data_IF_431136838890
#
_entry.id   IF_431136838890
#
_cell.length_a   1.000
_cell.length_b   1.000
_cell.length_c   1.000
_cell.angle_alpha   90.00
_cell.angle_beta   90.00
_cell.angle_gamma   90.00
#
_symmetry.space_group_name_H-M   'P 1'
#
loop_
_entity.id
_entity.type
_entity.pdbx_description
1 polymer ?
#
# COMPACT_ATOMS: atom_id res chain seq x y z
N UNK A 1 -31.16 40.77 64.14
CA UNK A 1 -31.55 39.75 63.56
C UNK A 1 -31.35 38.41 64.19
N UNK A 2 -32.32 37.60 64.18
CA UNK A 2 -31.69 36.59 64.97
C UNK A 2 -31.14 35.01 64.27
N UNK A 3 -30.09 34.85 64.79
CA UNK A 3 -29.14 33.71 64.01
C UNK A 3 -30.23 32.56 63.03
N UNK A 4 -31.67 32.70 63.46
CA UNK A 4 -32.20 31.66 62.27
C UNK A 4 -33.06 31.79 61.40
N UNK A 5 -33.19 33.36 61.54
CA UNK A 5 -33.42 34.12 60.42
C UNK A 5 -32.26 34.34 58.91
N UNK A 6 -30.96 34.11 59.39
CA UNK A 6 -29.87 34.15 58.73
C UNK A 6 -29.63 32.79 57.94
N UNK A 7 -30.14 31.60 58.82
CA UNK A 7 -29.85 30.33 58.24
C UNK A 7 -30.86 29.75 57.35
N UNK A 8 -31.64 30.52 57.86
CA UNK A 8 -33.45 30.27 56.65
C UNK A 8 -32.79 30.99 55.67
N UNK A 9 -32.52 32.49 55.23
CA UNK A 9 -32.48 33.15 54.21
C UNK A 9 -30.68 32.34 53.52
N UNK A 10 -30.03 31.69 54.25
CA UNK A 10 -29.14 31.15 53.72
C UNK A 10 -29.36 29.78 52.78
N UNK A 11 -30.07 29.14 53.26
CA UNK A 11 -30.78 27.80 52.98
C UNK A 11 -31.79 28.54 51.77
N UNK A 12 -32.74 29.45 51.49
CA UNK A 12 -33.23 29.80 50.77
C UNK A 12 -32.38 30.29 49.75
N UNK A 13 -31.47 30.58 49.44
CA UNK A 13 -30.39 31.80 48.63
C UNK A 13 -29.95 30.85 47.63
N UNK A 14 -29.38 29.14 48.67
CA UNK A 14 -29.12 28.06 47.96
C UNK A 14 -29.80 27.14 47.42
N UNK A 15 -30.79 26.98 47.42
CA UNK A 15 -31.89 26.64 46.81
C UNK A 15 -32.26 26.99 45.73
N UNK A 16 -32.52 28.35 45.63
CA UNK A 16 -32.91 29.28 44.30
C UNK A 16 -31.46 29.21 43.36
N UNK A 17 -29.70 29.05 44.11
CA UNK A 17 -28.78 28.38 43.40
C UNK A 17 -29.15 27.10 43.01
N UNK A 18 -29.16 26.34 43.61
CA UNK A 18 -29.36 24.43 42.96
C UNK A 18 -30.34 24.77 41.87
N UNK A 19 -31.43 25.35 41.73
CA UNK A 19 -32.73 25.25 40.86
C UNK A 19 -32.26 25.99 39.76
N UNK A 20 -31.45 27.52 39.73
CA UNK A 20 -30.36 28.18 38.25
C UNK A 20 -29.29 27.18 37.91
N UNK A 21 -28.64 26.26 39.04
CA UNK A 21 -27.56 25.67 38.06
C UNK A 21 -28.24 24.04 37.62
N UNK A 22 -29.77 23.79 38.04
CA UNK A 22 -30.20 22.36 37.46
C UNK A 22 -30.72 22.39 36.07
N UNK A 23 -31.40 24.28 35.84
CA UNK A 23 -31.51 24.95 34.32
C UNK A 23 -30.62 24.64 33.24
N UNK A 24 -29.91 25.04 33.99
CA UNK A 24 -28.22 25.82 33.60
C UNK A 24 -27.65 24.06 32.67
N UNK A 25 -27.55 23.23 33.64
CA UNK A 25 -27.07 21.39 33.48
C UNK A 25 -28.57 21.09 32.33
N UNK A 26 -29.64 21.55 32.72
CA UNK A 26 -30.49 20.80 31.27
C UNK A 26 -30.53 21.58 30.50
N UNK A 27 -29.90 22.88 29.92
CA UNK A 27 -29.78 23.41 28.98
C UNK A 27 -28.63 23.06 28.17
N UNK A 28 -27.64 22.91 28.82
CA UNK A 28 -26.47 22.31 28.40
C UNK A 28 -26.40 20.61 27.51
N UNK A 29 -27.10 19.94 28.23
CA UNK A 29 -27.35 18.40 27.94
C UNK A 29 -28.46 18.51 26.78
N UNK A 30 -29.06 19.35 26.21
CA UNK A 30 -30.19 20.19 25.06
C UNK A 30 -28.67 20.22 24.31
N UNK A 31 -28.21 21.21 24.22
CA UNK A 31 -26.56 21.61 23.69
C UNK A 31 -25.96 20.18 22.94
N UNK A 32 -25.51 19.60 23.89
CA UNK A 32 -24.74 18.27 23.63
C UNK A 32 -25.47 17.40 22.77
N UNK A 33 -26.75 17.28 22.85
CA UNK A 33 -28.01 16.19 22.58
C UNK A 33 -27.74 16.88 20.52
N UNK A 34 -28.17 17.96 20.39
CA UNK A 34 -27.76 18.44 19.20
C UNK A 34 -26.60 18.49 18.91
N UNK A 35 -25.85 19.04 19.32
CA UNK A 35 -24.22 18.67 18.56
C UNK A 35 -24.15 17.23 18.49
N UNK A 36 -24.57 15.91 18.58
CA UNK A 36 -24.60 14.98 18.39
C UNK A 36 -25.37 14.76 16.92
N UNK A 37 -26.51 15.34 17.21
CA UNK A 37 -27.22 14.86 15.67
C UNK A 37 -26.35 15.46 14.71
N UNK A 38 -25.63 16.60 14.67
CA UNK A 38 -24.92 17.17 13.12
C UNK A 38 -23.78 15.76 12.85
N UNK A 39 -23.91 15.49 11.52
CA UNK A 39 -23.19 14.47 11.83
C UNK A 39 -22.18 15.56 10.86
N UNK A 40 -20.79 14.88 11.79
CA UNK A 40 -19.48 15.91 11.24
C UNK A 40 -18.72 15.68 10.25
N UNK A 41 -18.03 16.43 9.53
CA UNK A 41 -17.21 16.51 8.92
C UNK A 41 -16.41 15.16 8.23
N UNK A 42 -16.46 14.29 9.51
CA UNK A 42 -16.47 13.11 9.00
C UNK A 42 -17.12 12.14 8.44
N UNK A 43 -18.53 12.28 8.85
CA UNK A 43 -19.43 11.00 8.67
C UNK A 43 -19.97 11.06 6.85
N UNK A 44 -19.80 12.80 6.51
CA UNK A 44 -19.38 12.89 5.35
C UNK A 44 -18.42 12.36 4.31
N UNK A 45 -17.28 12.80 4.96
CA UNK A 45 -15.73 11.91 4.24
C UNK A 45 -16.24 10.67 4.06
N UNK A 46 -16.93 9.69 5.31
CA UNK A 46 -16.85 8.06 4.93
C UNK A 46 -18.31 7.91 4.34
N UNK A 47 -18.69 8.34 3.64
CA UNK A 47 -20.05 8.11 2.90
C UNK A 47 -19.63 8.32 1.56
N UNK A 48 -18.75 9.91 1.45
CA UNK A 48 -18.06 10.09 -0.05
C UNK A 48 -17.11 9.03 -0.16
N UNK A 49 -16.27 8.54 0.60
CA UNK A 49 -15.18 7.12 0.32
C UNK A 49 -15.78 6.10 0.28
N UNK A 50 -17.39 5.70 0.80
CA UNK A 50 -18.29 5.18 0.35
C UNK A 50 -18.70 4.84 -0.92
N UNK A 51 -19.00 5.51 -1.44
CA UNK A 51 -19.20 6.26 -2.57
C UNK A 51 -18.43 5.71 -3.88
N UNK A 52 -17.13 6.30 -3.40
CA UNK A 52 -16.00 5.76 -4.38
C UNK A 52 -15.89 4.57 -4.41
N UNK A 53 -16.07 4.04 -3.34
CA UNK A 53 -15.63 2.36 -3.80
C UNK A 53 -16.62 1.53 -4.28
N UNK A 54 -18.04 1.79 -4.13
CA UNK A 54 -18.80 1.58 -5.45
C UNK A 54 -18.56 1.73 -6.02
N UNK A 55 -18.63 3.01 -6.70
CA UNK A 55 -18.12 3.82 -8.22
C UNK A 55 -16.33 2.79 -9.24
N UNK A 56 -15.57 2.45 -8.30
CA UNK A 56 -14.52 1.58 -8.75
C UNK A 56 -14.77 0.34 -8.67
N UNK A 57 -15.26 -0.23 -7.33
CA UNK A 57 -15.59 -1.38 -7.36
C UNK A 57 -16.47 -2.28 -7.70
N UNK A 58 -17.50 -1.55 -7.88
CA UNK A 58 -19.28 -2.00 -7.67
C UNK A 58 -19.71 -2.58 -8.82
N UNK A 59 -19.12 -1.82 -10.20
CA UNK A 59 -19.08 -2.58 -11.15
C UNK A 59 -18.12 -3.54 -11.60
N UNK A 60 -17.14 -3.63 -10.73
CA UNK A 60 -16.14 -5.14 -10.85
C UNK A 60 -16.36 -6.34 -10.23
N UNK A 61 -17.42 -6.52 -8.87
CA UNK A 61 -17.72 -7.31 -8.03
C UNK A 61 -19.02 -7.83 -8.90
N UNK A 62 -19.54 -7.36 -9.34
CA UNK A 62 -20.86 -7.63 -10.01
C UNK A 62 -20.01 -8.22 -11.99
N UNK A 63 -18.93 -8.06 -11.88
CA UNK A 63 -18.40 -9.02 -12.89
C UNK A 63 -18.07 -10.20 -12.58
N UNK A 64 -19.04 -11.61 -12.28
CA UNK A 64 -19.07 -12.67 -11.91
C UNK A 64 -19.02 -13.17 -13.48
N UNK A 65 -17.78 -13.90 -13.86
CA UNK A 65 -17.08 -14.21 -15.13
C UNK A 65 -18.67 -15.58 -15.62
N UNK A 66 -19.58 -15.14 -15.62
CA UNK A 66 -20.58 -16.12 -16.47
C UNK A 66 -21.09 -17.58 -15.39
N UNK A 67 -20.39 -17.36 -14.29
CA UNK A 67 -20.65 -18.61 -13.11
C UNK A 67 -22.14 -18.32 -12.16
N UNK A 68 -22.04 -17.39 -12.08
CA UNK A 68 -23.05 -16.89 -11.52
C UNK A 68 -24.08 -16.56 -11.98
N UNK A 69 -24.32 -16.32 -13.49
CA UNK A 69 -25.71 -17.01 -14.59
C UNK A 69 -25.91 -18.35 -14.17
N UNK A 70 -25.42 -19.21 -14.31
CA UNK A 70 -25.00 -20.30 -14.06
C UNK A 70 -26.12 -21.23 -12.78
N UNK A 71 -25.37 -20.15 -11.91
CA UNK A 71 -26.13 -21.16 -10.63
C UNK A 71 -27.62 -20.51 -10.36
N UNK A 72 -28.19 -19.35 -11.31
CA UNK A 72 -29.51 -19.10 -11.12
C UNK A 72 -30.27 -19.82 -12.16
N UNK A 73 -30.03 -20.59 -13.08
CA UNK A 73 -30.25 -20.98 -14.16
C UNK A 73 -30.37 -23.05 -13.93
N UNK A 74 -30.28 -23.14 -12.61
CA UNK A 74 -30.75 -24.79 -12.43
C UNK A 74 -31.98 -25.62 -12.90
N UNK A 75 -33.11 -24.54 -12.95
CA UNK A 75 -33.86 -25.01 -13.20
C UNK A 75 -34.74 -25.30 -14.71
N UNK A 76 -33.41 -24.70 -15.73
CA UNK A 76 -34.05 -25.02 -17.34
C UNK A 76 -32.64 -26.18 -17.72
N UNK A 77 -32.18 -26.69 -17.17
CA UNK A 77 -31.43 -27.88 -17.65
C UNK A 77 -31.71 -28.83 -17.72
N UNK A 78 -32.28 -29.31 -18.90
CA UNK A 78 -32.62 -30.64 -19.20
C UNK A 78 -31.38 -31.78 -19.48
N UNK A 79 -31.59 -32.41 -18.68
CA UNK A 79 -30.40 -33.96 -18.83
C UNK A 79 -29.50 -34.19 -20.21
N UNK A 80 -28.67 -33.60 -20.53
CA UNK A 80 -27.85 -34.07 -21.76
C UNK A 80 -27.70 -35.44 -21.82
N UNK A 81 -28.34 -36.07 -23.20
CA UNK A 81 -28.17 -37.14 -23.02
C UNK A 81 -26.51 -37.66 -23.00
N UNK A 82 -26.27 -38.93 -21.80
CA UNK A 82 -24.74 -39.44 -22.02
C UNK A 82 -24.21 -40.12 -23.63
N UNK A 83 -23.92 -39.26 -24.38
CA UNK A 83 -23.15 -40.30 -25.55
C UNK A 83 -22.23 -40.74 -24.88
N UNK A 84 -21.80 -41.55 -25.06
CA UNK A 84 -20.23 -42.29 -24.77
C UNK A 84 -19.17 -42.10 -26.23
N UNK A 85 -18.12 -42.05 -25.89
CA UNK A 85 -16.73 -42.14 -26.53
C UNK A 85 -16.84 -42.26 -27.94
N UNK A 86 -16.41 -41.62 -28.86
CA UNK A 86 -15.09 -41.81 -29.92
C UNK A 86 -14.34 -40.77 -30.53
N UNK A 87 -12.95 -40.76 -30.55
CA UNK A 87 -11.95 -40.21 -30.86
C UNK A 87 -11.75 -39.38 -31.67
N UNK A 88 -11.73 -37.92 -31.91
CA UNK A 88 -11.42 -37.71 -32.99
C UNK A 88 -10.10 -35.95 -32.53
N UNK A 89 -8.74 -36.22 -32.85
CA UNK A 89 -7.90 -35.38 -32.59
C UNK A 89 -8.09 -34.37 -31.84
N UNK A 90 -7.24 -33.72 -30.82
CA UNK A 90 -7.13 -32.47 -30.58
C UNK A 90 -6.24 -31.59 -31.19
N UNK A 91 -6.82 -31.06 -32.66
CA UNK A 91 -6.04 -29.88 -33.08
C UNK A 91 -5.96 -28.73 -32.03
N UNK A 92 -5.05 -28.84 -31.05
CA UNK A 92 -4.79 -27.40 -30.30
C UNK A 92 -4.69 -26.14 -30.99
N UNK A 93 -5.64 -25.46 -31.74
CA UNK A 93 -5.55 -24.49 -32.35
C UNK A 93 -4.98 -23.23 -31.14
N UNK A 94 -3.16 -23.39 -31.42
CA UNK A 94 -2.34 -22.46 -30.31
C UNK A 94 -2.61 -21.43 -31.29
N UNK A 95 -3.73 -20.26 -30.83
CA UNK A 95 -3.70 -18.89 -30.90
C UNK A 95 -2.19 -17.83 -30.51
N UNK A 96 -2.03 -18.15 -30.83
CA UNK A 96 -0.13 -16.95 -31.12
C UNK A 96 -0.77 -15.91 -31.17
N UNK A 97 -1.15 -15.53 -29.41
CA UNK A 97 -1.43 -14.00 -29.20
C UNK A 97 0.16 -13.51 -29.14
N UNK A 98 0.24 -12.81 -30.39
CA UNK A 98 1.13 -11.27 -30.27
C UNK A 98 0.92 -10.85 -29.32
N UNK A 99 1.67 -10.89 -28.20
CA UNK A 99 2.01 -10.06 -27.10
C UNK A 99 2.53 -8.71 -27.30
N UNK A 100 1.43 -7.59 -27.82
CA UNK A 100 1.84 -6.44 -28.28
C UNK A 100 2.53 -5.87 -27.04
N UNK A 101 3.81 -5.77 -27.15
CA UNK A 101 4.95 -4.96 -26.49
C UNK A 101 4.33 -3.45 -26.01
N UNK A 102 3.42 -3.49 -25.02
CA UNK A 102 3.28 -2.14 -24.04
C UNK A 102 4.42 -1.88 -23.77
N UNK A 103 5.00 -0.71 -24.78
CA UNK A 103 6.03 0.42 -23.81
C UNK A 103 5.05 1.27 -22.86
N UNK A 104 5.57 0.47 -21.82
CA UNK A 104 4.87 1.25 -20.25
C UNK A 104 5.67 2.43 -20.22
N UNK A 105 4.51 3.24 -19.22
CA UNK A 105 4.91 4.67 -18.98
C UNK A 105 6.15 4.87 -18.32
N UNK A 106 6.84 5.19 -18.88
CA UNK A 106 8.68 5.26 -18.56
C UNK A 106 8.44 7.06 -17.65
N UNK A 107 8.53 6.21 -16.11
CA UNK A 107 8.80 7.40 -15.06
C UNK A 107 9.91 8.15 -15.65
N UNK A 108 9.89 9.46 -15.32
CA UNK A 108 11.18 10.98 -15.26
C UNK A 108 11.83 10.83 -14.13
N UNK A 109 12.46 9.56 -13.99
CA UNK A 109 13.73 9.39 -12.53
C UNK A 109 14.50 10.89 -12.49
N UNK A 110 14.40 11.37 -13.37
CA UNK A 110 15.75 12.76 -13.67
C UNK A 110 15.45 13.81 -12.36
N UNK A 111 14.24 14.31 -11.91
CA UNK A 111 13.41 15.15 -11.13
C UNK A 111 13.32 14.57 -9.67
N UNK A 112 13.93 13.21 -9.36
CA UNK A 112 13.56 12.78 -7.69
C UNK A 112 15.27 13.21 -7.17
N UNK A 113 14.63 13.30 -5.90
CA UNK A 113 16.07 13.14 -4.79
C UNK A 113 16.66 11.85 -4.94
N UNK A 114 18.60 11.55 -5.61
CA UNK A 114 18.64 10.14 -4.97
C UNK A 114 19.66 9.86 -4.35
N UNK A 115 19.65 8.81 -4.01
CA UNK A 115 20.64 8.14 -2.65
C UNK A 115 21.59 7.14 -3.40
N UNK A 116 22.81 7.06 -3.33
CA UNK A 116 23.61 6.38 -3.42
C UNK A 116 24.30 5.45 -2.72
N UNK A 117 24.06 3.97 -2.74
CA UNK A 117 24.09 2.73 -2.19
C UNK A 117 25.31 2.24 -3.10
N UNK A 118 26.84 2.64 -2.46
CA UNK A 118 27.79 1.62 -3.23
C UNK A 118 28.39 0.53 -2.16
N UNK A 119 28.15 -0.67 -2.79
CA UNK A 119 28.57 -2.24 -2.62
C UNK A 119 29.83 -2.24 -2.87
N UNK A 120 31.06 -2.13 -2.08
CA UNK A 120 32.33 -2.76 -3.10
C UNK A 120 32.28 -4.33 -2.22
N UNK A 121 33.66 -4.52 -3.02
CA UNK A 121 34.53 -5.68 -2.37
C UNK A 121 35.27 -4.83 -1.33
N UNK A 122 35.43 -6.79 0.13
CA UNK A 122 35.96 -6.47 0.97
C UNK A 122 37.69 -6.01 0.02
N UNK A 123 38.60 -5.75 1.72
CA UNK A 123 40.08 -5.33 1.11
C UNK A 123 41.09 -6.82 0.67
N UNK A 124 40.38 -7.65 1.12
CA UNK A 124 41.41 -9.36 0.62
C UNK A 124 40.38 -10.02 -0.65
N UNK A 125 39.14 -9.25 -0.57
CA UNK A 125 38.46 -9.96 -2.16
C UNK A 125 39.46 -9.50 -3.40
N UNK A 126 39.72 -8.44 -2.87
CA UNK A 126 40.92 -6.81 -3.81
C UNK A 126 42.14 -7.90 -4.66
N UNK A 127 42.50 -8.82 -3.57
CA UNK A 127 43.55 -9.56 -4.23
C UNK A 127 42.93 -10.82 -5.05
N UNK A 128 43.49 -11.28 -5.82
CA UNK A 128 43.57 -12.15 -7.00
C UNK A 128 44.57 -13.32 -6.18
N UNK A 129 43.93 -14.87 -6.65
CA UNK A 129 44.69 -15.56 -6.47
C UNK A 129 45.91 -15.95 -6.94
N UNK A 130 46.28 -14.85 -7.58
CA UNK A 130 47.78 -14.61 -8.71
C UNK A 130 48.61 -13.66 -7.96
N UNK A 131 48.03 -12.82 -6.25
CA UNK A 131 48.71 -12.27 -5.86
C UNK A 131 48.45 -10.71 -6.16
N UNK A 132 48.47 -10.24 -6.94
CA UNK A 132 47.73 -9.04 -7.61
C UNK A 132 47.03 -8.47 -7.26
N UNK A 133 46.74 -6.75 -7.03
CA UNK A 133 45.68 -6.29 -6.46
C UNK A 133 44.95 -6.08 -7.71
N UNK A 134 43.63 -6.09 -7.65
CA UNK A 134 42.44 -6.06 -8.40
C UNK A 134 42.17 -4.20 -8.88
N UNK A 135 42.32 -3.80 -10.33
CA UNK A 135 42.27 -2.69 -10.38
C UNK A 135 40.38 -2.52 -10.82
N UNK A 136 39.78 -1.74 -10.84
CA UNK A 136 38.46 -0.42 -11.22
C UNK A 136 38.70 -0.82 -12.33
N UNK A 137 37.62 -1.38 -13.04
CA UNK A 137 37.90 -0.72 -14.36
C UNK A 137 36.47 0.04 -14.92
N UNK A 138 35.00 -0.90 -14.41
CA UNK A 138 33.79 -0.36 -14.87
C UNK A 138 33.09 -0.50 -13.35
N UNK A 139 31.37 0.42 -13.41
CA UNK A 139 30.63 0.19 -12.03
C UNK A 139 29.70 -0.15 -12.87
N UNK A 140 28.58 -0.95 -12.68
CA UNK A 140 27.17 -1.44 -12.74
C UNK A 140 26.27 -0.89 -11.66
N UNK A 141 25.55 0.28 -12.44
CA UNK A 141 24.17 1.15 -11.69
C UNK A 141 23.09 0.38 -11.75
N UNK A 142 21.88 0.55 -10.89
CA UNK A 142 21.23 -0.43 -10.77
C UNK A 142 20.04 1.10 -10.36
N UNK A 143 19.33 1.22 -10.74
CA UNK A 143 18.38 2.28 -9.96
C UNK A 143 17.03 1.85 -9.48
N UNK A 144 16.53 2.20 -8.40
CA UNK A 144 15.11 1.71 -7.94
C UNK A 144 14.19 3.10 -7.68
N UNK A 145 13.26 2.89 -7.16
CA UNK A 145 12.43 3.51 -6.80
C UNK A 145 11.62 3.63 -5.23
N UNK A 146 11.89 3.90 -4.25
CA UNK A 146 11.36 3.64 -2.93
C UNK A 146 10.49 4.92 -2.73
N UNK A 147 9.55 4.41 -1.58
CA UNK A 147 8.43 5.71 -1.20
C UNK A 147 9.07 6.17 0.40
N UNK A 148 8.84 7.16 0.52
CA UNK A 148 8.93 7.50 1.99
C UNK A 148 7.44 8.52 1.64
N UNK A 149 7.16 8.00 2.64
CA UNK A 149 5.47 8.72 2.71
C UNK A 149 5.58 10.43 2.27
N UNK A 150 5.20 10.65 1.64
CA UNK A 150 5.59 12.26 1.28
C UNK A 150 6.36 12.53 0.03
N UNK A 151 7.19 11.70 -0.07
CA UNK A 151 8.11 11.45 -0.78
C UNK A 151 8.59 10.59 -2.10
N UNK A 152 8.99 10.30 -3.35
CA UNK A 152 9.42 9.42 -4.20
C UNK A 152 10.85 9.68 -4.02
N UNK A 153 12.24 8.78 -3.81
CA UNK A 153 13.14 8.85 -3.73
C UNK A 153 13.79 7.65 -5.41
N UNK A 154 14.87 7.89 -5.45
CA UNK A 154 15.88 6.92 -6.43
C UNK A 154 16.94 6.66 -5.01
N UNK A 155 16.89 5.03 -5.55
CA UNK A 155 17.96 4.48 -4.54
C UNK A 155 18.83 4.01 -5.78
N UNK A 156 20.27 4.55 -5.98
CA UNK A 156 21.11 3.54 -7.25
C UNK A 156 22.07 2.99 -6.57
N UNK A 157 22.04 1.60 -7.07
CA UNK A 157 23.09 0.41 -6.45
C UNK A 157 24.10 0.66 -7.51
N UNK A 158 25.46 1.11 -6.85
CA UNK A 158 26.47 0.72 -7.25
C UNK A 158 27.21 -0.46 -7.15
N UNK A 159 27.58 -1.18 -8.09
CA UNK A 159 28.02 -2.65 -7.98
C UNK A 159 29.81 -2.17 -8.84
N UNK A 160 30.75 -2.39 -8.11
CA UNK A 160 31.89 -1.78 -9.05
C UNK A 160 32.50 -3.23 -9.61
N UNK A 161 32.97 -3.03 -10.51
CA UNK A 161 34.06 -4.14 -11.20
C UNK A 161 35.29 -4.50 -11.32
N UNK A 162 35.77 -5.24 -10.74
CA UNK A 162 37.68 -5.03 -10.55
C UNK A 162 38.34 -6.30 -11.64
N UNK A 163 39.01 -5.97 -12.39
CA UNK A 163 39.79 -6.82 -12.93
C UNK A 163 41.77 -6.50 -12.68
N UNK A 164 41.78 -8.37 -13.30
CA UNK A 164 43.30 -8.62 -12.73
C UNK A 164 43.76 -8.33 -14.19
N UNK A 165 44.70 -7.61 -14.00
CA UNK A 165 45.66 -7.15 -15.59
C UNK A 165 46.64 -8.86 -15.59
N UNK A 166 47.41 -9.65 -15.02
CA UNK A 166 48.13 -10.27 -15.58
C UNK A 166 47.60 -11.23 -15.65
N UNK A 167 46.05 -11.58 -15.01
CA UNK A 167 44.97 -12.83 -15.36
C UNK A 167 43.54 -12.89 -16.10
N UNK A 168 43.46 -11.50 -16.52
CA UNK A 168 41.91 -11.25 -16.91
C UNK A 168 40.87 -11.45 -16.60
N UNK A 169 41.24 -11.93 -15.21
CA UNK A 169 39.83 -12.72 -14.36
C UNK A 169 39.08 -11.19 -13.60
N UNK A 170 37.84 -11.34 -13.61
CA UNK A 170 36.89 -10.39 -13.66
C UNK A 170 36.06 -10.53 -12.19
N UNK A 171 36.05 -9.49 -11.57
CA UNK A 171 35.51 -9.84 -9.60
C UNK A 171 34.37 -8.97 -9.73
N UNK A 172 33.26 -9.04 -9.59
CA UNK A 172 32.48 -8.26 -8.87
C UNK A 172 31.49 -8.80 -7.78
N UNK A 173 30.77 -7.32 -6.73
CA UNK A 173 30.34 -7.57 -5.82
C UNK A 173 28.92 -8.01 -6.24
N UNK A 174 28.14 -9.06 -5.09
CA UNK A 174 26.86 -9.75 -5.57
C UNK A 174 26.04 -8.47 -6.00
N UNK A 175 25.14 -8.69 -6.95
CA UNK A 175 24.19 -7.97 -7.71
C UNK A 175 23.35 -7.51 -6.21
N UNK A 176 22.21 -6.89 -5.89
CA UNK A 176 21.59 -6.86 -5.22
C UNK A 176 20.41 -7.81 -5.85
N UNK A 177 19.28 -8.18 -4.58
CA UNK A 177 18.49 -8.78 -4.98
C UNK A 177 17.39 -7.93 -5.35
N UNK A 178 17.20 -7.80 -6.27
CA UNK A 178 16.12 -6.39 -6.81
C UNK A 178 14.85 -6.89 -7.07
N UNK A 179 14.40 -6.44 -6.15
CA UNK A 179 12.73 -6.29 -6.43
C UNK A 179 11.60 -7.44 -6.26
N UNK A 180 10.37 -7.13 -5.33
CA UNK A 180 9.49 -8.54 -4.86
C UNK A 180 9.31 -9.10 -6.24
N UNK A 181 8.68 -7.87 -7.33
CA UNK A 181 8.66 -8.15 -8.56
C UNK A 181 9.30 -7.99 -10.08
N UNK A 182 9.16 -9.35 -10.69
CA UNK A 182 10.36 -9.67 -11.28
C UNK A 182 10.61 -8.11 -12.60
N UNK A 183 11.42 -7.71 -12.69
CA UNK A 183 11.64 -6.80 -13.85
C UNK A 183 11.22 -5.67 -13.29
N UNK A 184 10.63 -5.00 -12.45
CA UNK A 184 10.00 -3.94 -11.81
C UNK A 184 11.32 -3.13 -10.86
N UNK A 185 11.00 -1.80 -11.21
CA UNK A 185 11.60 -0.53 -10.56
C UNK A 185 11.44 -0.61 -8.84
N UNK A 186 10.02 -1.35 -8.89
CA UNK A 186 9.62 -1.01 -7.25
C UNK A 186 10.43 -1.44 -6.49
N UNK A 187 10.63 -0.77 -5.24
CA UNK A 187 10.75 -1.57 -4.09
C UNK A 187 10.10 -1.37 -3.21
N UNK A 188 10.66 -2.39 -1.81
CA UNK A 188 9.47 -3.28 -1.34
C UNK A 188 8.54 -2.09 -0.49
N UNK A 189 8.96 -1.38 -0.21
CA UNK A 189 8.19 0.18 0.57
C UNK A 189 7.40 0.82 -0.51
N UNK A 190 7.93 1.20 -1.69
CA UNK A 190 6.97 1.04 -2.83
C UNK A 190 5.79 0.47 -3.21
N UNK A 191 5.68 -0.37 -2.89
CA UNK A 191 4.45 -1.68 -3.39
C UNK A 191 3.49 -1.73 -2.17
N UNK A 192 4.24 -1.22 -0.44
CA UNK A 192 3.70 -0.97 0.13
C UNK A 192 2.08 0.10 0.76
N UNK A 193 0.77 -0.43 0.78
CA UNK A 193 -0.21 0.45 1.04
C UNK A 193 -0.07 1.52 2.03
N UNK A 194 -0.07 2.93 0.97
CA UNK A 194 0.03 4.17 2.07
C UNK A 194 -1.08 4.36 3.38
N UNK A 195 -0.25 3.69 3.55
CA UNK A 195 -1.22 3.79 5.17
C UNK A 195 -1.50 2.66 5.98
N UNK A 196 -0.90 1.29 5.38
CA UNK A 196 -0.72 -0.17 6.70
C UNK A 196 0.40 0.43 7.46
N UNK A 197 0.03 0.75 8.88
CA UNK A 197 1.08 0.54 9.92
C UNK A 197 2.16 -0.59 9.86
N UNK A 198 3.54 0.09 9.64
CA UNK A 198 4.61 -0.47 9.71
C UNK A 198 4.51 -0.85 11.56
N UNK A 199 3.91 -2.62 11.40
CA UNK A 199 4.73 -3.13 12.67
C UNK A 199 5.99 -3.07 12.85
N UNK A 200 6.62 -2.17 13.48
CA UNK A 200 8.37 -2.87 13.28
C UNK A 200 8.64 -3.69 14.55
N UNK A 201 8.76 -5.21 13.44
CA UNK A 201 9.71 -6.22 14.63
C UNK A 201 10.62 -5.85 15.49
N UNK A 202 10.31 -5.85 16.47
CA UNK A 202 10.90 -6.38 17.81
C UNK A 202 11.47 -7.87 18.15
#
# INVERSE_FOLDING_TARGET
>A
MTPLEELENLVQAQSLQISNQSLQIEKLQQDLRDYQKVPGHGHWLEEQLKLNKQRLYGRSSEGSEGLQLALLDEAECEPLPNADTDTLDEEILVIQRRSKKRNGRKIDTNRLPRERCIRDLSADEKICGCGWAMEKIDEDVTEQIDYVPALFKVIEHVTPKYACRPCHQIKAASKPEISPIQKSMATAGSLGRPGGRALWFQ
#
